data_IF_460800180374
#
_entry.id   IF_460800180374
#
_cell.length_a   1.000
_cell.length_b   1.000
_cell.length_c   1.000
_cell.angle_alpha   90.00
_cell.angle_beta   90.00
_cell.angle_gamma   90.00
#
_symmetry.space_group_name_H-M   'P 1'
#
loop_
_entity.id
_entity.type
_entity.pdbx_description
1 polymer ?
#
# COMPACT_ATOMS: atom_id res chain seq x y z
N UNK A 1 -10.30 -3.00 14.45
CA UNK A 1 -10.12 -1.75 15.36
C UNK A 1 -10.42 -0.43 14.95
N UNK A 2 -8.84 -0.34 14.15
CA UNK A 2 -8.57 1.22 13.65
C UNK A 2 -9.91 1.07 12.82
N UNK A 3 -10.52 0.23 11.60
CA UNK A 3 -11.23 0.48 10.31
C UNK A 3 -12.89 1.09 11.42
N UNK A 4 -13.36 0.74 12.90
CA UNK A 4 -14.58 0.68 12.99
C UNK A 4 -14.34 2.40 14.20
N UNK A 5 -12.66 2.46 14.54
CA UNK A 5 -12.51 4.14 14.99
C UNK A 5 -12.89 5.21 13.71
N UNK A 6 -12.03 4.69 12.43
CA UNK A 6 -11.87 5.30 11.54
C UNK A 6 -12.12 5.06 10.21
N UNK A 7 -13.03 4.69 9.90
CA UNK A 7 -13.98 4.30 9.06
C UNK A 7 -13.33 4.63 7.36
N UNK A 8 -13.23 6.01 7.59
CA UNK A 8 -12.61 6.38 5.83
C UNK A 8 -11.06 6.50 6.01
N UNK A 9 -10.44 5.97 6.62
CA UNK A 9 -8.77 5.60 6.63
C UNK A 9 -8.69 4.66 5.16
N UNK A 10 -7.57 4.43 4.75
CA UNK A 10 -7.76 3.49 3.64
C UNK A 10 -6.04 2.69 4.50
N UNK A 11 -6.19 1.90 4.43
CA UNK A 11 -4.83 0.65 5.04
C UNK A 11 -3.83 0.61 3.81
N UNK A 12 -2.37 0.41 3.58
CA UNK A 12 -1.83 0.82 3.01
C UNK A 12 -0.34 0.51 3.66
N UNK A 13 0.95 0.29 2.23
CA UNK A 13 2.29 -0.27 2.49
C UNK A 13 2.53 -1.66 3.41
N UNK A 14 2.78 -1.06 4.61
CA UNK A 14 2.86 -2.86 5.24
C UNK A 14 2.17 -3.43 5.56
N UNK A 15 1.15 -2.61 6.03
CA UNK A 15 -0.47 -3.21 6.75
C UNK A 15 -0.85 -3.89 5.33
N UNK A 16 -1.19 -3.45 4.09
CA UNK A 16 -1.92 -3.89 2.87
C UNK A 16 -1.00 -5.14 2.63
N UNK A 17 0.47 -5.05 2.70
CA UNK A 17 0.93 -5.92 2.15
C UNK A 17 1.06 -7.08 2.83
N UNK A 18 1.17 -6.86 4.55
CA UNK A 18 0.51 -8.33 5.44
C UNK A 18 -0.64 -8.63 4.95
N UNK A 19 -2.03 -7.81 5.06
CA UNK A 19 -2.71 -8.21 4.40
C UNK A 19 -3.04 -9.13 3.22
N UNK A 20 -2.16 -8.81 2.14
CA UNK A 20 -1.99 -9.85 0.73
C UNK A 20 -0.80 -10.76 1.17
N UNK A 21 -0.31 -11.14 2.13
CA UNK A 21 0.73 -12.17 2.03
C UNK A 21 1.91 -11.83 1.46
N UNK A 22 2.14 -10.39 1.31
CA UNK A 22 3.30 -10.11 0.64
C UNK A 22 4.38 -9.68 1.28
N UNK A 23 4.43 -9.94 2.25
CA UNK A 23 5.35 -9.75 3.44
C UNK A 23 5.65 -10.60 4.45
N UNK A 24 6.32 -10.89 5.31
CA UNK A 24 6.77 -11.75 6.04
C UNK A 24 6.91 -10.82 7.61
N UNK A 25 7.23 -9.53 7.13
CA UNK A 25 7.37 -8.90 8.22
C UNK A 25 5.84 -8.23 9.15
N UNK A 26 6.12 -8.37 10.47
CA UNK A 26 4.86 -7.97 11.60
C UNK A 26 5.09 -6.76 11.55
N UNK A 27 4.15 -5.46 10.95
CA UNK A 27 4.78 -4.21 11.19
C UNK A 27 3.79 -3.72 12.90
N UNK A 28 4.91 -3.35 13.28
CA UNK A 28 4.57 -2.87 14.60
C UNK A 28 3.63 -1.68 14.77
N UNK A 29 3.26 -1.13 13.43
CA UNK A 29 2.38 0.02 13.53
C UNK A 29 1.50 -0.11 12.39
N UNK A 30 0.30 0.32 12.83
CA UNK A 30 -0.41 0.40 11.56
C UNK A 30 -0.30 1.33 10.79
N UNK A 31 -0.21 1.04 9.29
CA UNK A 31 -0.07 2.01 8.49
C UNK A 31 -1.81 2.53 7.35
N UNK A 32 -1.73 3.62 7.40
CA UNK A 32 -3.00 4.39 7.17
C UNK A 32 -2.87 5.30 6.12
N UNK A 33 -3.32 5.55 5.15
CA UNK A 33 -3.34 6.50 4.14
C UNK A 33 -4.32 7.59 4.56
N UNK A 34 -4.15 9.37 4.30
CA UNK A 34 -5.26 10.45 4.15
C UNK A 34 -4.69 11.42 3.31
N UNK A 35 -5.79 11.85 2.80
CA UNK A 35 -5.60 13.43 1.48
C UNK A 35 -4.43 14.27 2.61
N UNK A 36 -4.42 14.95 1.30
CA UNK A 36 -2.77 16.40 2.04
C UNK A 36 -4.07 17.04 3.17
N UNK A 37 -4.92 17.46 2.87
CA UNK A 37 -5.88 18.37 4.06
C UNK A 37 -6.66 17.55 4.84
N UNK A 38 -6.19 16.82 5.10
CA UNK A 38 -7.23 15.57 6.00
C UNK A 38 -6.47 15.59 7.31
N UNK A 39 -6.96 15.47 8.88
CA UNK A 39 -6.46 15.54 9.99
C UNK A 39 -6.61 13.46 9.93
N UNK A 40 -5.09 13.28 11.07
CA UNK A 40 -4.92 11.50 11.28
C UNK A 40 -5.91 11.45 12.38
N UNK A 41 -6.77 10.57 12.45
CA UNK A 41 -7.45 9.84 13.41
C UNK A 41 -6.35 10.00 14.81
N UNK A 42 -7.33 10.02 15.74
CA UNK A 42 -6.75 10.42 17.14
C UNK A 42 -7.10 8.84 18.22
N UNK A 43 -5.65 8.76 17.99
CA UNK A 43 -5.88 7.12 18.85
C UNK A 43 -4.50 6.48 19.71
N UNK A 44 -4.51 6.46 20.66
CA UNK A 44 -2.90 5.95 21.39
C UNK A 44 -2.60 4.94 21.13
N UNK A 45 -3.42 3.71 20.85
CA UNK A 45 -3.56 2.19 20.16
C UNK A 45 -4.44 1.10 19.41
N UNK A 46 -4.34 1.00 18.18
CA UNK A 46 -2.72 0.43 17.90
C UNK A 46 -2.21 1.98 17.52
N UNK A 47 -0.53 1.71 17.31
CA UNK A 47 0.10 2.64 17.37
C UNK A 47 0.13 3.52 15.38
N UNK A 48 -0.43 4.05 15.25
CA UNK A 48 -1.02 4.77 13.53
C UNK A 48 0.45 5.30 12.69
N UNK A 49 0.64 4.33 11.57
CA UNK A 49 2.16 5.57 10.92
C UNK A 49 1.11 5.84 9.78
N UNK A 50 0.61 7.31 9.80
CA UNK A 50 -0.01 8.09 8.60
C UNK A 50 1.16 8.44 7.51
N UNK A 51 0.34 8.27 6.42
CA UNK A 51 1.38 8.52 5.29
C UNK A 51 0.05 9.32 4.46
N UNK A 52 0.38 10.26 3.96
CA UNK A 52 -0.04 11.60 2.88
C UNK A 52 -0.14 11.35 1.47
N UNK A 53 -1.24 10.77 0.78
CA UNK A 53 -1.41 10.18 -0.64
C UNK A 53 -2.13 11.57 -1.40
N UNK A 54 -1.66 11.84 -2.63
CA UNK A 54 -2.36 12.97 -3.42
C UNK A 54 -3.62 12.08 -3.79
N UNK A 55 -4.18 13.35 -4.29
CA UNK A 55 -6.11 12.98 -4.33
C UNK A 55 -6.35 12.18 -5.18
N UNK A 56 -5.43 11.99 -6.43
CA UNK A 56 -5.25 10.45 -7.62
C UNK A 56 -4.73 9.42 -6.97
N UNK A 57 -3.95 9.30 -6.47
CA UNK A 57 -3.35 8.27 -5.55
C UNK A 57 -3.96 7.54 -4.41
N UNK A 58 -4.84 8.55 -3.63
CA UNK A 58 -5.82 8.15 -2.43
C UNK A 58 -7.32 7.24 -3.13
N UNK A 59 -7.45 8.10 -4.14
CA UNK A 59 -8.51 7.31 -5.17
C UNK A 59 -8.62 6.02 -5.99
N UNK A 60 -7.30 5.81 -6.37
CA UNK A 60 -7.35 4.52 -7.19
C UNK A 60 -6.35 3.71 -6.32
N UNK A 61 -7.11 2.56 -7.19
CA UNK A 61 -6.62 0.87 -6.11
C UNK A 61 -7.08 0.59 -4.82
N UNK A 62 -7.85 1.16 -4.49
CA UNK A 62 -8.49 1.30 -3.18
C UNK A 62 -9.49 0.04 -3.32
N UNK A 63 -9.78 -1.19 -2.59
CA UNK A 63 -10.71 -2.38 -2.46
C UNK A 63 -11.13 -2.63 -1.26
N UNK A 64 -12.58 -2.88 -0.57
CA UNK A 64 -13.24 -3.06 -0.02
C UNK A 64 -12.90 -3.97 0.53
N UNK A 65 -12.75 -4.71 1.87
CA UNK A 65 -12.27 -6.04 2.38
C UNK A 65 -13.40 -6.46 3.40
N UNK A 66 -13.44 -7.53 3.87
CA UNK A 66 -14.36 -7.65 5.11
C UNK A 66 -13.33 -8.52 5.92
N UNK A 67 -12.83 -8.33 7.11
CA UNK A 67 -12.01 -9.30 8.04
C UNK A 67 -12.44 -9.11 9.37
N UNK A 68 -12.88 -10.43 9.91
CA UNK A 68 -13.53 -10.34 10.94
C UNK A 68 -14.91 -9.74 11.23
N UNK A 69 -15.42 -9.29 10.35
CA UNK A 69 -16.90 -9.00 10.44
C UNK A 69 -17.04 -7.18 10.43
N UNK A 70 -15.27 -6.89 10.00
CA UNK A 70 -15.11 -5.21 9.80
C UNK A 70 -14.85 -5.17 8.84
N UNK A 71 -15.42 -4.13 7.80
CA UNK A 71 -15.44 -3.72 6.52
C UNK A 71 -13.80 -2.52 6.47
N UNK A 72 -13.19 -3.25 5.74
CA UNK A 72 -11.66 -2.23 5.39
C UNK A 72 -11.64 -1.87 3.87
N UNK A 73 -11.14 -0.91 4.26
CA UNK A 73 -10.54 0.06 2.77
C UNK A 73 -9.32 -0.30 2.63
N UNK A 74 -8.29 -0.77 1.70
CA UNK A 74 -7.01 -1.23 1.91
C UNK A 74 -6.58 -0.98 0.15
N UNK A 75 -5.53 -0.79 -0.21
CA UNK A 75 -4.92 -0.57 -1.13
C UNK A 75 -4.49 -1.78 -1.90
N UNK A 76 -5.41 -2.64 -3.14
CA UNK A 76 -5.43 -3.74 -3.76
C UNK A 76 -3.49 -4.04 -3.98
N UNK A 77 -3.38 -5.06 -4.37
CA UNK A 77 -1.79 -5.64 -4.87
C UNK A 77 -0.75 -5.03 -5.27
N UNK A 78 -1.31 -4.64 -7.01
CA UNK A 78 -0.57 -3.49 -7.89
C UNK A 78 -0.68 -1.92 -6.89
N UNK A 79 -1.61 -1.57 -6.57
CA UNK A 79 -1.13 -0.23 -5.52
C UNK A 79 -0.58 -0.17 -4.86
N UNK A 80 -0.54 -1.32 -4.28
CA UNK A 80 0.77 -1.72 -2.67
C UNK A 80 1.62 -1.67 -3.39
N UNK A 81 2.23 -1.99 -4.16
CA UNK A 81 3.76 -2.13 -4.92
C UNK A 81 4.17 -1.36 -5.28
N UNK A 82 3.63 -0.38 -6.22
CA UNK A 82 3.86 0.89 -6.76
C UNK A 82 3.87 1.90 -5.54
N UNK A 83 2.68 1.84 -4.36
CA UNK A 83 3.17 2.67 -3.01
C UNK A 83 4.13 2.76 -2.25
N UNK A 84 5.05 1.51 -2.26
CA UNK A 84 5.75 0.87 -1.43
C UNK A 84 7.49 1.57 -2.48
N UNK A 85 7.05 1.91 -3.21
CA UNK A 85 8.13 2.68 -4.36
C UNK A 85 8.03 4.05 -3.92
N UNK A 86 6.84 4.20 -4.10
CA UNK A 86 6.66 5.65 -3.75
C UNK A 86 7.53 6.34 -2.29
N UNK A 87 7.13 5.18 -1.36
CA UNK A 87 7.76 5.58 0.10
C UNK A 87 8.63 4.46 0.41
N UNK A 88 9.52 4.39 -0.23
CA UNK A 88 10.96 3.40 -0.26
C UNK A 88 11.60 4.10 1.19
N UNK A 89 11.54 5.20 1.26
CA UNK A 89 11.95 5.92 2.10
C UNK A 89 11.59 5.46 3.91
N UNK A 90 10.20 5.43 3.52
CA UNK A 90 9.59 4.55 4.76
C UNK A 90 9.89 3.50 5.54
N UNK A 91 9.57 3.12 3.91
CA UNK A 91 8.75 1.12 4.49
C UNK A 91 10.46 0.61 3.83
N UNK A 92 11.04 1.30 3.24
CA UNK A 92 12.72 0.39 3.56
C UNK A 92 12.71 -0.32 1.82
N UNK A 93 13.83 0.19 0.67
CA UNK A 93 13.40 -0.37 -0.93
C UNK A 93 13.57 -2.22 -0.47
N UNK A 94 14.33 -2.73 0.67
CA UNK A 94 13.87 -4.15 0.23
C UNK A 94 12.51 -4.37 0.34
N UNK A 95 12.15 -4.00 1.14
CA UNK A 95 10.63 -4.32 1.46
C UNK A 95 9.73 -4.19 -0.25
N UNK A 96 10.13 -2.92 -0.46
CA UNK A 96 9.88 -2.65 -1.74
C UNK A 96 10.34 -3.91 -3.25
N UNK A 97 11.40 -4.30 -3.15
CA UNK A 97 12.21 -4.92 -3.84
C UNK A 97 11.30 -6.31 -3.75
N UNK A 98 10.84 -6.56 -2.27
CA UNK A 98 10.08 -8.05 -1.78
C UNK A 98 9.04 -8.05 -2.74
N UNK A 99 8.09 -7.15 -2.46
CA UNK A 99 7.00 -7.20 -3.07
C UNK A 99 6.58 -7.09 -4.23
N UNK A 100 7.42 -6.29 -5.07
CA UNK A 100 7.60 -6.46 -6.33
C UNK A 100 7.81 -7.61 -7.11
N UNK A 101 8.65 -8.62 -6.45
CA UNK A 101 9.00 -9.71 -7.03
C UNK A 101 8.05 -10.67 -6.50
N UNK A 102 7.59 -10.82 -5.25
CA UNK A 102 6.91 -12.07 -4.96
C UNK A 102 5.28 -11.49 -5.85
N UNK A 103 4.86 -10.39 -6.04
CA UNK A 103 4.16 -10.20 -7.01
C UNK A 103 3.92 -10.70 -8.36
N UNK A 104 4.88 -10.40 -8.90
CA UNK A 104 4.81 -10.62 -10.09
C UNK A 104 5.11 -12.19 -10.74
N UNK A 105 6.16 -12.39 -9.84
CA UNK A 105 6.48 -13.96 -9.41
C UNK A 105 5.08 -15.32 -9.13
N UNK A 106 4.58 -15.01 -8.49
CA UNK A 106 3.52 -15.32 -7.29
C UNK A 106 2.22 -14.86 -8.60
N UNK A 107 1.76 -13.81 -9.52
CA UNK A 107 0.48 -13.98 -10.52
C UNK A 107 -0.24 -13.33 -9.65
N UNK A 108 0.09 -12.51 -8.79
CA UNK A 108 -0.83 -11.75 -8.13
C UNK A 108 -1.11 -10.37 -8.77
N UNK A 109 -0.29 -9.63 -9.45
CA UNK A 109 -0.75 -9.11 -10.34
C UNK A 109 -0.12 -8.85 -11.66
N UNK A 110 -0.26 -7.85 -13.02
CA UNK A 110 0.61 -8.15 -13.83
C UNK A 110 1.86 -6.73 -14.16
N UNK A 111 2.56 -6.75 -14.73
CA UNK A 111 3.62 -5.90 -15.12
C UNK A 111 2.93 -4.18 -15.60
N UNK A 112 1.54 -5.05 -16.27
CA UNK A 112 0.95 -3.65 -16.67
C UNK A 112 -0.16 -2.89 -15.39
N UNK A 113 -0.35 -3.71 -14.67
CA UNK A 113 -1.03 -3.56 -13.82
C UNK A 113 -0.23 -2.81 -12.24
N UNK A 114 0.52 -3.09 -12.22
CA UNK A 114 1.81 -2.09 -11.72
C UNK A 114 2.09 -1.32 -12.25
N UNK A 115 2.23 -0.94 -13.55
CA UNK A 115 2.62 0.16 -14.35
C UNK A 115 1.82 1.53 -14.01
N UNK A 116 0.26 0.69 -14.44
CA UNK A 116 -0.78 1.72 -14.13
C UNK A 116 -0.48 2.95 -12.74
N UNK A 117 -0.45 1.74 -11.61
CA UNK A 117 -0.25 2.61 -10.31
C UNK A 117 0.95 2.96 -10.23
N UNK A 118 2.34 2.17 -11.21
CA UNK A 118 3.18 3.38 -10.38
C UNK A 118 3.14 4.91 -11.96
N UNK A 119 1.91 4.93 -12.35
CA UNK A 119 2.06 6.40 -13.01
C UNK A 119 1.38 7.18 -12.25
N UNK A 120 0.10 6.50 -11.71
CA UNK A 120 -0.14 7.16 -10.81
C UNK A 120 0.39 7.74 -9.64
N UNK A 121 1.20 7.05 -9.08
CA UNK A 121 1.99 7.33 -8.12
C UNK A 121 3.35 8.40 -8.22
N UNK A 122 3.77 8.57 -9.89
CA UNK A 122 4.68 9.22 -10.40
C UNK A 122 6.09 8.34 -10.04
N UNK A 123 6.13 7.53 -10.12
CA UNK A 123 7.41 6.38 -9.69
C UNK A 123 7.44 5.33 -10.87
N UNK A 124 6.81 5.70 -12.44
CA UNK A 124 7.28 4.81 -12.91
C UNK A 124 9.24 5.14 -13.39
N UNK A 125 9.68 5.50 -13.21
CA UNK A 125 11.06 5.48 -13.71
C UNK A 125 12.08 4.86 -12.56
N UNK A 126 11.66 4.96 -11.64
CA UNK A 126 12.06 4.17 -9.85
C UNK A 126 11.69 2.61 -10.88
N UNK A 127 9.97 2.44 -10.77
CA UNK A 127 9.76 1.06 -11.14
C UNK A 127 10.48 0.00 -12.21
N UNK A 128 10.53 1.36 -13.20
CA UNK A 128 10.88 0.63 -14.58
C UNK A 128 11.87 -0.64 -14.86
N UNK A 129 13.35 -0.23 -14.36
CA UNK A 129 14.26 -1.14 -14.07
C UNK A 129 14.06 -2.30 -13.33
N UNK A 130 13.33 -2.72 -12.50
CA UNK A 130 12.95 -3.61 -11.67
C UNK A 130 11.81 -4.53 -12.66
N UNK A 131 10.92 -4.10 -13.40
CA UNK A 131 10.04 -4.68 -14.16
C UNK A 131 10.52 -5.33 -14.85
N UNK A 132 11.13 -4.41 -15.78
CA UNK A 132 11.79 -5.09 -16.98
C UNK A 132 12.63 -5.81 -16.34
N UNK A 133 13.10 -6.46 -15.72
CA UNK A 133 14.24 -7.49 -15.01
C UNK A 133 12.93 -8.66 -14.56
N UNK A 134 12.08 -8.50 -14.51
CA UNK A 134 11.07 -9.43 -13.97
C UNK A 134 10.32 -9.80 -15.21
N UNK A 135 10.25 -9.56 -16.14
CA UNK A 135 9.70 -9.07 -17.13
C UNK A 135 9.82 -10.96 -18.28
#
# INVERSE_FOLDING_TARGET
>A
EVAQRAPRVVFCLLTALRLHDLTTQLPHEVWIAIGNKEHPPRMSYPRLRTVRFSTASLAAGVETREVEGARLRVTGVPKTVADCFKFRSKVGLGVALEAVRETIRGRRATIDEVWRYARVDRVQKVLRPYLEALA
#
